data_IF_915353291129
#
_entry.id   IF_915353291129
#
_cell.length_a   1.000
_cell.length_b   1.000
_cell.length_c   1.000
_cell.angle_alpha   90.00
_cell.angle_beta   90.00
_cell.angle_gamma   90.00
#
_symmetry.space_group_name_H-M   'P 1'
#
loop_
_entity.id
_entity.type
_entity.pdbx_description
1 polymer ?
#
# COMPACT_ATOMS: atom_id res chain seq x y z
N UNK A 1 -0.60 2.21 -28.29
CA UNK A 1 -0.88 2.01 -26.93
C UNK A 1 0.11 2.74 -26.04
N UNK A 2 -0.28 3.84 -25.12
CA UNK A 2 -0.21 4.41 -23.96
C UNK A 2 1.11 3.48 -23.09
N UNK A 3 2.45 3.99 -23.03
CA UNK A 3 3.05 3.37 -22.06
C UNK A 3 2.83 3.05 -20.69
N UNK A 4 2.76 2.76 -19.69
CA UNK A 4 2.61 2.73 -18.39
C UNK A 4 3.82 3.13 -17.71
N UNK A 5 3.07 4.10 -16.52
CA UNK A 5 4.48 4.63 -16.22
C UNK A 5 5.17 3.97 -15.04
N UNK A 6 6.34 4.71 -15.21
CA UNK A 6 7.48 3.95 -14.08
C UNK A 6 6.71 4.13 -12.47
N UNK A 7 6.09 4.80 -12.09
CA UNK A 7 5.41 5.03 -10.49
C UNK A 7 4.08 4.93 -11.03
N UNK A 8 3.27 3.86 -10.12
CA UNK A 8 1.91 3.48 -10.21
C UNK A 8 1.27 3.47 -8.69
N UNK A 9 -0.07 4.24 -8.79
CA UNK A 9 -0.55 5.00 -7.59
C UNK A 9 -1.79 3.68 -7.76
N UNK A 10 -2.04 3.00 -6.05
CA UNK A 10 -3.26 2.00 -6.10
C UNK A 10 -4.08 2.87 -5.26
N UNK A 11 -5.10 3.37 -5.35
CA UNK A 11 -6.25 4.02 -4.16
C UNK A 11 -7.34 2.68 -4.37
N UNK A 12 -7.32 2.03 -2.97
CA UNK A 12 -8.44 1.28 -2.80
C UNK A 12 -9.04 1.98 -2.23
N UNK A 13 -10.80 2.27 -3.00
CA UNK A 13 -11.82 3.02 -2.13
C UNK A 13 -12.64 2.51 -1.27
N UNK A 14 -12.13 2.77 -0.23
CA UNK A 14 -12.52 1.56 1.17
C UNK A 14 -13.66 2.88 1.67
N UNK A 15 -13.85 4.17 1.16
CA UNK A 15 -14.91 4.34 2.51
C UNK A 15 -15.59 4.94 1.25
N UNK A 16 -16.79 5.04 1.75
CA UNK A 16 -18.72 5.18 1.46
C UNK A 16 -18.95 7.12 2.01
N UNK A 17 -19.45 7.35 1.46
CA UNK A 17 -19.57 8.53 1.52
C UNK A 17 -21.53 8.87 1.85
N UNK A 18 -22.24 7.79 2.14
CA UNK A 18 -23.32 7.49 2.47
C UNK A 18 -23.66 8.09 4.38
N UNK A 19 -24.98 8.11 5.12
CA UNK A 19 -25.19 8.28 6.08
C UNK A 19 -24.44 6.96 7.19
N UNK A 20 -23.65 6.41 6.58
CA UNK A 20 -23.06 5.53 7.95
C UNK A 20 -21.70 5.66 7.60
N UNK A 21 -21.00 6.58 6.79
CA UNK A 21 -19.58 7.14 6.43
C UNK A 21 -18.71 5.81 7.09
N UNK A 22 -19.08 4.55 6.56
CA UNK A 22 -18.52 2.95 6.44
C UNK A 22 -16.94 3.00 5.68
N UNK A 23 -16.57 2.17 6.85
CA UNK A 23 -15.51 2.04 5.92
C UNK A 23 -15.08 -0.34 5.25
N UNK A 24 -15.24 0.03 4.52
CA UNK A 24 -15.08 -1.41 3.90
C UNK A 24 -13.60 -1.83 4.46
N UNK A 25 -13.66 -2.50 5.62
CA UNK A 25 -12.39 -3.47 6.05
C UNK A 25 -11.89 -4.27 5.31
N UNK A 26 -12.36 -5.25 4.18
CA UNK A 26 -11.87 -6.11 3.72
C UNK A 26 -10.28 -6.47 3.21
N UNK A 27 -9.69 -7.27 3.50
CA UNK A 27 -8.36 -7.59 3.22
C UNK A 27 -8.47 -7.61 1.85
N UNK A 28 -7.30 -6.96 1.71
CA UNK A 28 -6.83 -6.95 0.14
C UNK A 28 -5.68 -7.40 -0.40
N UNK A 29 -5.43 -9.11 -0.95
CA UNK A 29 -4.01 -9.32 -1.56
C UNK A 29 -3.48 -8.56 -2.42
N UNK A 30 -2.30 -8.79 -2.07
CA UNK A 30 -1.22 -7.74 -2.73
C UNK A 30 0.01 -8.37 -3.01
N UNK A 31 1.00 -8.11 -4.82
CA UNK A 31 2.23 -8.80 -4.36
C UNK A 31 2.99 -7.73 -4.17
N UNK A 32 4.29 -8.24 -2.95
CA UNK A 32 4.93 -7.48 -3.20
C UNK A 32 6.11 -7.28 -3.88
N UNK A 33 6.38 -7.94 -5.11
CA UNK A 33 7.23 -7.89 -6.13
C UNK A 33 6.90 -8.90 -7.45
N UNK A 34 6.87 -8.45 -8.39
CA UNK A 34 6.24 -8.65 -9.97
C UNK A 34 5.40 -8.86 -10.21
N UNK A 35 4.46 -7.85 -9.52
CA UNK A 35 3.30 -7.56 -9.88
C UNK A 35 3.07 -7.21 -11.31
N UNK A 36 2.20 -7.44 -12.20
CA UNK A 36 1.82 -7.40 -13.86
C UNK A 36 0.66 -6.82 -14.07
N UNK A 37 0.45 -5.58 -14.13
CA UNK A 37 -0.27 -4.46 -14.25
C UNK A 37 -1.30 -4.96 -15.20
N UNK A 38 -0.79 -5.43 -16.43
CA UNK A 38 -1.18 -5.80 -18.32
C UNK A 38 -1.29 -7.14 -18.28
N UNK A 39 -0.80 -7.88 -16.83
CA UNK A 39 -0.76 -9.66 -17.32
C UNK A 39 0.79 -9.77 -18.18
N UNK A 40 1.37 -8.86 -18.32
CA UNK A 40 2.79 -9.16 -19.01
C UNK A 40 3.71 -8.99 -18.54
N UNK A 41 5.03 -10.28 -18.77
CA UNK A 41 5.60 -10.01 -18.20
C UNK A 41 7.16 -9.24 -18.31
N UNK A 42 6.33 -7.90 -19.16
CA UNK A 42 7.17 -6.79 -19.77
C UNK A 42 6.85 -5.90 -18.86
N UNK A 43 6.06 -5.56 -18.33
CA UNK A 43 5.97 -4.36 -16.92
C UNK A 43 5.45 -4.68 -16.05
N UNK A 44 6.39 -4.78 -15.43
CA UNK A 44 6.68 -5.66 -13.86
C UNK A 44 7.05 -4.58 -12.80
N UNK A 45 6.02 -4.83 -11.87
CA UNK A 45 6.10 -3.71 -10.52
C UNK A 45 6.49 -4.02 -9.39
N UNK A 46 7.31 -3.31 -8.44
CA UNK A 46 7.43 -3.97 -6.87
C UNK A 46 7.02 -3.00 -6.10
N UNK A 47 6.21 -3.45 -4.64
CA UNK A 47 5.89 -2.44 -3.83
C UNK A 47 6.36 -1.81 -3.13
N UNK A 48 6.61 -0.30 -3.47
CA UNK A 48 7.45 0.62 -2.81
C UNK A 48 6.98 1.01 -1.57
N UNK A 49 5.63 1.39 -1.69
CA UNK A 49 4.77 1.78 0.03
C UNK A 49 3.61 1.58 -0.04
N UNK A 50 3.17 1.52 1.29
CA UNK A 50 1.99 0.68 1.68
C UNK A 50 1.17 2.34 2.65
N UNK A 51 0.28 2.90 2.50
CA UNK A 51 -0.41 4.02 3.45
C UNK A 51 -1.53 2.69 3.77
N UNK A 52 -1.75 2.64 5.08
CA UNK A 52 -2.57 2.15 6.11
C UNK A 52 -3.53 2.86 6.68
N UNK A 53 -4.93 2.86 6.72
CA UNK A 53 -5.94 3.57 7.12
C UNK A 53 -6.46 2.38 9.27
N UNK A 54 -6.19 2.67 9.95
CA UNK A 54 -7.04 1.97 10.99
C UNK A 54 -8.41 3.26 11.87
N UNK A 55 -9.08 2.83 12.04
CA UNK A 55 -10.59 3.31 12.04
C UNK A 55 -11.91 3.66 10.87
N UNK A 56 -12.54 4.75 11.32
CA UNK A 56 -13.88 5.29 10.29
C UNK A 56 -12.85 6.55 10.04
N UNK A 57 -13.96 6.62 8.79
CA UNK A 57 -13.65 7.91 7.89
C UNK A 57 -13.76 9.34 8.60
N UNK A 58 -13.88 9.58 9.90
CA UNK A 58 -14.23 10.98 11.40
C UNK A 58 -12.92 10.89 11.73
N UNK A 59 -12.48 9.38 12.00
CA UNK A 59 -11.74 9.27 13.47
C UNK A 59 -10.71 7.81 13.09
N UNK A 60 -9.84 7.89 12.63
CA UNK A 60 -8.55 7.11 12.00
C UNK A 60 -7.37 7.61 12.32
N UNK A 61 -6.43 6.93 11.55
CA UNK A 61 -4.78 7.20 11.59
C UNK A 61 -4.07 6.42 10.85
N UNK A 62 -3.05 7.03 10.23
CA UNK A 62 -2.44 6.68 8.97
C UNK A 62 -1.39 5.98 9.19
N UNK A 63 -0.26 5.22 9.24
CA UNK A 63 0.57 4.76 8.83
C UNK A 63 0.96 4.16 7.86
N UNK A 64 2.50 3.70 7.76
CA UNK A 64 2.82 3.73 6.19
C UNK A 64 4.02 2.67 6.34
N UNK A 65 3.86 1.78 5.43
CA UNK A 65 4.88 0.75 5.47
C UNK A 65 5.89 1.00 4.11
N UNK A 66 6.98 1.27 3.83
CA UNK A 66 7.84 1.39 3.08
C UNK A 66 9.03 1.10 2.74
N UNK A 67 9.75 0.61 1.45
CA UNK A 67 10.93 0.39 1.10
C UNK A 67 11.68 1.47 1.11
N UNK A 68 12.91 0.91 1.53
CA UNK A 68 14.34 2.29 1.48
C UNK A 68 14.72 1.35 0.32
N UNK A 69 15.22 2.73 -0.11
CA UNK A 69 16.28 2.76 -1.50
C UNK A 69 17.68 2.33 -1.28
N UNK A 70 17.99 1.18 -2.02
CA UNK A 70 19.80 0.91 -2.13
C UNK A 70 19.75 -0.29 -0.99
N UNK A 71 18.78 -0.09 0.51
CA UNK A 71 19.05 -1.95 1.25
C UNK A 71 17.99 -2.60 0.80
N UNK A 72 16.53 -1.98 0.34
CA UNK A 72 15.48 -2.98 0.36
C UNK A 72 14.96 -3.60 1.32
N UNK A 73 15.22 -3.16 2.87
CA UNK A 73 14.31 -2.81 3.85
C UNK A 73 13.30 -2.40 3.81
N UNK A 74 12.05 -2.95 4.54
CA UNK A 74 11.11 -2.25 4.99
C UNK A 74 10.93 -1.78 6.30
N UNK A 75 10.13 -0.60 6.52
CA UNK A 75 9.54 0.45 8.14
C UNK A 75 8.32 0.24 8.01
N UNK A 76 7.66 -0.01 9.13
CA UNK A 76 6.49 0.80 9.78
C UNK A 76 7.13 2.38 9.99
N UNK A 77 6.51 2.94 9.60
CA UNK A 77 6.31 5.11 10.07
C UNK A 77 4.91 4.51 10.60
N UNK A 78 5.49 5.12 11.38
CA UNK A 78 4.32 5.48 13.03
C UNK A 78 4.51 6.78 13.35
N UNK A 79 4.10 7.82 13.04
CA UNK A 79 4.49 9.40 13.38
C UNK A 79 5.79 9.67 13.35
N UNK A 80 6.20 10.18 14.77
CA UNK A 80 7.82 9.69 15.27
C UNK A 80 8.13 8.48 15.61
N UNK A 81 7.73 7.62 15.27
CA UNK A 81 8.28 5.98 15.77
C UNK A 81 8.72 4.72 14.87
N UNK A 82 9.61 4.73 13.97
CA UNK A 82 9.95 4.05 13.02
C UNK A 82 10.32 2.73 13.10
N UNK A 83 10.24 1.82 13.03
CA UNK A 83 10.01 0.27 12.89
C UNK A 83 10.65 -0.43 11.89
N UNK A 84 11.89 -1.24 11.89
CA UNK A 84 12.53 -2.37 10.37
C UNK A 84 11.43 -3.20 10.91
N UNK A 85 11.02 -3.93 9.59
CA UNK A 85 10.36 -5.21 9.35
C UNK A 85 11.42 -6.32 8.98
N UNK A 86 11.37 -7.25 9.76
CA UNK A 86 11.85 -8.44 10.36
C UNK A 86 11.35 -9.35 8.99
N UNK A 87 10.14 -9.42 8.31
CA UNK A 87 9.80 -9.57 7.20
C UNK A 87 9.03 -9.34 6.65
N UNK A 88 8.47 -9.53 5.46
CA UNK A 88 7.28 -8.60 4.51
C UNK A 88 5.59 -9.56 5.02
N UNK A 89 5.65 -10.48 6.16
CA UNK A 89 4.04 -10.79 5.89
C UNK A 89 3.02 -10.15 6.69
N UNK A 90 3.54 -9.36 7.63
CA UNK A 90 2.56 -8.11 7.87
C UNK A 90 2.11 -6.73 6.29
N UNK A 91 2.68 -7.24 5.00
CA UNK A 91 2.17 -6.63 4.21
C UNK A 91 0.75 -7.20 3.67
#
# INVERSE_FOLDING_TARGET
>A
SQPLPSVIIVQLKRFTFDDTDDKLDTFVKYPVQNWKVDGSNNSLYDLAAVSMHVGNLKRGHYTTFARLNGSGQWYHFNDSNIQPLNDTSCL
#
